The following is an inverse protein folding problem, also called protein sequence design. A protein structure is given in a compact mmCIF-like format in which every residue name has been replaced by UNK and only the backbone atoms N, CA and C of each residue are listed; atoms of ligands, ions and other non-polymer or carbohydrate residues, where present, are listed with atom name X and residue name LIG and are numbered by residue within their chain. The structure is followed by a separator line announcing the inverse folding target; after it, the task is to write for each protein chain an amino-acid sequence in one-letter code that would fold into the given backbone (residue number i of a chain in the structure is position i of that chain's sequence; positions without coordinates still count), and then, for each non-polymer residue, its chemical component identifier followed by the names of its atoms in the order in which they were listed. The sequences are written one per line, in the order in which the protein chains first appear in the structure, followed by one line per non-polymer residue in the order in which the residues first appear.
data_IF_590476266522
#
_entry.id   IF_590476266522
#
_cell.length_a   1.000
_cell.length_b   1.000
_cell.length_c   1.000
_cell.angle_alpha   90.00
_cell.angle_beta   90.00
_cell.angle_gamma   90.00
#
_symmetry.space_group_name_H-M   'P 1'
#
loop_
_entity.id
_entity.type
_entity.pdbx_description
1 polymer ?
#
# COMPACT_ATOMS: atom_id res chain seq x y z
N UNK A 1 -1.62 9.75 10.37
CA UNK A 1 -2.59 8.25 10.66
C UNK A 1 -1.27 7.68 11.54
N UNK A 2 -2.14 7.01 12.25
CA UNK A 2 -1.38 6.23 13.87
C UNK A 2 -2.01 4.72 12.62
N UNK A 3 -1.00 3.39 13.61
CA UNK A 3 -0.91 2.02 12.85
C UNK A 3 -2.42 1.73 13.69
N UNK A 4 -2.62 1.92 14.63
CA UNK A 4 -3.89 1.73 15.53
C UNK A 4 -5.33 2.24 15.18
N UNK A 5 -4.65 3.18 14.03
CA UNK A 5 -6.16 3.01 12.79
C UNK A 5 -6.17 2.89 11.84
N UNK A 6 -5.62 1.71 11.56
CA UNK A 6 -5.33 1.01 10.45
C UNK A 6 -6.61 -0.53 10.76
N UNK A 7 -6.89 -1.33 9.75
CA UNK A 7 -7.60 -2.53 9.71
C UNK A 7 -6.40 -3.60 10.61
N UNK A 8 -7.45 -4.69 11.46
CA UNK A 8 -6.48 -5.61 11.89
C UNK A 8 -4.98 -6.18 11.23
N UNK A 9 -5.59 -6.64 9.72
CA UNK A 9 -4.78 -7.21 9.24
C UNK A 9 -3.02 -6.40 8.43
N UNK A 10 -3.56 -5.09 8.88
CA UNK A 10 -2.17 -4.24 8.60
C UNK A 10 -1.64 -4.09 9.80
N UNK A 11 -1.85 -4.51 11.20
CA UNK A 11 -1.38 -4.47 12.91
C UNK A 11 -1.09 -5.45 12.90
N UNK A 12 -1.86 -6.76 12.25
CA UNK A 12 -0.58 -7.71 12.70
C UNK A 12 0.36 -7.60 11.77
N UNK A 13 0.58 -7.58 10.40
CA UNK A 13 2.18 -7.44 9.46
C UNK A 13 2.34 -6.43 10.60
N UNK A 14 1.85 -5.71 10.69
CA UNK A 14 2.78 -4.21 11.58
C UNK A 14 3.43 -4.64 12.33
N UNK A 15 3.15 -5.40 13.78
CA UNK A 15 4.08 -6.43 14.56
C UNK A 15 4.66 -7.15 14.11
N UNK A 16 4.70 -8.38 12.43
CA UNK A 16 5.57 -8.90 12.16
C UNK A 16 6.41 -8.37 11.64
N UNK A 17 6.72 -7.98 11.21
CA UNK A 17 7.62 -6.82 10.72
C UNK A 17 8.37 -6.06 11.93
N UNK A 18 8.17 -5.48 12.55
CA UNK A 18 8.68 -5.18 13.80
C UNK A 18 8.99 -6.33 14.73
N UNK A 19 8.79 -7.91 15.15
CA UNK A 19 9.38 -8.80 15.44
C UNK A 19 10.35 -9.50 14.40
N UNK A 20 10.40 -9.17 13.42
CA UNK A 20 11.77 -10.10 12.64
C UNK A 20 10.88 -10.87 11.88
N UNK A 21 9.53 -11.27 11.84
CA UNK A 21 8.94 -12.42 11.38
C UNK A 21 8.89 -11.93 10.31
N UNK A 22 9.02 -11.11 9.43
CA UNK A 22 8.57 -10.69 8.32
C UNK A 22 9.64 -9.82 7.67
N UNK A 23 10.45 -9.57 6.71
CA UNK A 23 11.33 -8.37 6.03
C UNK A 23 10.30 -7.84 5.92
N UNK A 24 11.00 -6.45 6.01
CA UNK A 24 10.46 -4.88 5.23
C UNK A 24 11.29 -4.50 4.26
N UNK A 25 10.40 -4.02 3.07
CA UNK A 25 10.95 -3.77 1.62
C UNK A 25 11.19 -2.60 1.92
N UNK A 26 12.81 -1.40 1.54
CA UNK A 26 13.25 -0.44 1.78
C UNK A 26 12.82 0.48 0.70
N UNK A 27 12.39 0.00 -0.46
CA UNK A 27 11.77 0.51 -1.71
C UNK A 27 10.03 0.76 -1.22
N UNK A 28 9.61 1.55 -0.43
CA UNK A 28 8.45 1.33 0.17
C UNK A 28 7.42 2.28 -0.34
N UNK A 29 7.28 3.25 -1.66
CA UNK A 29 6.68 3.75 -2.33
C UNK A 29 6.52 2.80 -3.26
N UNK A 30 7.76 2.28 -3.99
CA UNK A 30 7.31 1.36 -5.19
C UNK A 30 6.92 0.30 -4.64
N UNK A 31 6.78 -0.75 -3.62
CA UNK A 31 6.28 -1.79 -2.82
C UNK A 31 4.51 -1.27 -2.88
N UNK A 32 4.26 0.26 -2.51
CA UNK A 32 3.04 0.19 -2.29
C UNK A 32 2.38 0.50 -3.75
N UNK A 33 3.02 1.04 -4.66
CA UNK A 33 2.36 1.27 -5.74
C UNK A 33 2.23 0.02 -6.85
N UNK A 34 3.38 -0.76 -6.34
CA UNK A 34 2.95 -2.10 -6.78
C UNK A 34 1.58 -2.96 -6.54
N UNK A 35 1.39 -2.58 -5.44
CA UNK A 35 -0.04 -3.55 -4.43
C UNK A 35 -0.97 -2.76 -4.66
N UNK A 36 -0.99 -1.79 -5.00
CA UNK A 36 -1.95 -0.45 -5.09
C UNK A 36 -2.46 -1.21 -6.99
N UNK A 37 -1.32 -1.25 -7.71
CA UNK A 37 -1.64 -1.46 -9.10
C UNK A 37 -2.16 -2.94 -8.85
N UNK A 38 -2.23 -3.72 -8.85
CA UNK A 38 -2.08 -5.28 -9.01
C UNK A 38 -3.97 -5.01 -8.68
N UNK A 39 -4.39 -4.21 -7.15
CA UNK A 39 -5.36 -4.39 -7.05
C UNK A 39 -6.34 -3.72 -8.00
N UNK A 40 -5.99 -2.34 -8.38
CA UNK A 40 -6.83 -1.38 -9.42
C UNK A 40 -6.87 -2.27 -10.80
N UNK A 41 -6.04 -3.18 -11.22
CA UNK A 41 -5.72 -4.26 -12.42
C UNK A 41 -6.27 -5.41 -12.31
N UNK A 42 -7.09 -5.48 -10.89
CA UNK A 42 -7.96 -7.05 -10.23
C UNK A 42 -9.19 -6.62 -10.63
N UNK A 43 -9.78 -7.49 -11.98
CA UNK A 43 -11.31 -7.67 -12.50
C UNK A 43 -12.42 -8.05 -11.92
N UNK A 44 -11.55 -8.97 -10.55
CA UNK A 44 -12.90 -9.76 -9.99
C UNK A 44 -13.09 -8.87 -8.59
N UNK A 45 -12.23 -7.33 -8.28
CA UNK A 45 -12.65 -6.75 -7.67
C UNK A 45 -13.68 -5.76 -7.86
N UNK A 46 -14.38 -4.87 -7.00
CA UNK A 46 -15.48 -4.04 -7.10
C UNK A 46 -14.75 -2.42 -7.64
N UNK A 47 -15.43 -1.47 -8.54
CA UNK A 47 -15.16 -0.94 -9.29
C UNK A 47 -14.49 -0.16 -8.15
N UNK A 48 -15.29 0.57 -7.42
CA UNK A 48 -15.09 1.54 -6.31
C UNK A 48 -13.61 1.44 -5.87
N UNK A 49 -13.36 -0.04 -5.67
CA UNK A 49 -12.06 -0.64 -4.78
C UNK A 49 -11.27 -0.61 -5.75
N UNK A 50 -11.38 -0.61 -6.90
CA UNK A 50 -10.18 -0.61 -8.03
C UNK A 50 -9.87 1.20 -8.15
N UNK A 51 -11.08 2.13 -8.07
CA UNK A 51 -10.50 3.20 -8.43
C UNK A 51 -9.80 3.84 -7.29
N UNK A 52 -10.40 3.31 -5.83
CA UNK A 52 -9.50 3.83 -4.79
C UNK A 52 -7.94 3.50 -4.99
N UNK A 53 -7.99 2.30 -4.76
CA UNK A 53 -6.30 1.85 -5.68
C UNK A 53 -5.65 2.70 -6.35
N UNK A 54 -6.09 2.84 -7.64
CA UNK A 54 -5.74 3.12 -8.43
C UNK A 54 -5.05 4.49 -8.52
N UNK A 55 -6.32 5.65 -7.55
CA UNK A 55 -6.17 6.93 -7.30
C UNK A 55 -4.94 6.81 -6.67
N UNK A 56 -4.64 6.21 -5.13
CA UNK A 56 -3.55 6.11 -4.49
C UNK A 56 -2.40 5.70 -4.92
N UNK A 57 -2.13 4.96 -5.76
CA UNK A 57 -0.98 4.38 -6.86
C UNK A 57 -0.60 6.02 -7.69
N UNK A 58 -1.63 6.58 -8.46
CA UNK A 58 -1.21 7.70 -8.91
C UNK A 58 -0.93 9.11 -8.25
N UNK A 59 -1.34 9.15 -6.68
CA UNK A 59 -1.14 10.32 -5.95
C UNK A 59 0.64 9.91 -5.15
N UNK A 60 0.97 8.85 -4.70
CA UNK A 60 2.30 7.97 -4.53
C UNK A 60 3.28 8.60 -5.84
N UNK A 61 3.00 7.99 -7.06
CA UNK A 61 3.88 8.61 -7.85
C UNK A 61 3.93 9.68 -8.20
N UNK A 62 2.96 10.91 -7.81
CA UNK A 62 3.06 12.26 -8.14
C UNK A 62 4.32 12.63 -7.05
N UNK A 63 3.69 12.30 -5.84
CA UNK A 63 4.48 12.39 -4.60
C UNK A 63 6.14 12.15 -4.50
N UNK A 64 6.21 10.63 -5.25
CA UNK A 64 7.60 10.59 -5.04
C UNK A 64 8.41 11.34 -6.32
N UNK A 65 7.77 11.61 -7.44
CA UNK A 65 8.38 12.41 -8.14
C UNK A 65 8.73 14.07 -7.77
N UNK A 66 7.79 14.40 -7.34
CA UNK A 66 7.94 15.64 -6.75
C UNK A 66 9.43 15.45 -5.17
N UNK A 67 9.07 15.00 -4.96
CA UNK A 67 10.28 14.74 -3.96
C UNK A 67 11.81 14.49 -4.17
N UNK A 68 12.02 14.31 -5.63
CA UNK A 68 13.06 13.99 -6.27
C UNK A 68 13.66 15.48 -6.67
#
# INVERSE_FOLDING_TARGET
MQVYDCCTLVRELYAQIGSGEQGYIPKAIECAVRALNDIAGDDSLPQPTRGKAAFAAANLLISDFEDQ
#
